data_IF_202998133415
#
_entry.id   IF_202998133415
#
_cell.length_a   1.000
_cell.length_b   1.000
_cell.length_c   1.000
_cell.angle_alpha   90.00
_cell.angle_beta   90.00
_cell.angle_gamma   90.00
#
_symmetry.space_group_name_H-M   'P 1'
#
loop_
_entity.id
_entity.type
_entity.pdbx_description
1 polymer ?
#
# COMPACT_ATOMS: atom_id res chain seq x y z
N UNK A 1 22.98 1.94 6.76
CA UNK A 1 22.82 4.10 6.00
C UNK A 1 21.63 3.24 4.69
N UNK A 2 20.38 3.89 5.14
CA UNK A 2 19.45 3.16 3.93
C UNK A 2 19.89 4.17 3.09
N UNK A 3 20.23 3.38 2.18
CA UNK A 3 20.10 3.43 0.04
C UNK A 3 19.18 4.01 -0.23
N UNK A 4 18.84 5.58 0.00
CA UNK A 4 17.31 6.19 -0.29
C UNK A 4 16.86 5.41 -1.37
N UNK A 5 15.42 5.10 -1.96
CA UNK A 5 14.78 5.00 -2.95
C UNK A 5 14.91 6.31 -3.76
N UNK A 6 14.95 6.28 -4.91
CA UNK A 6 15.47 7.77 -5.42
C UNK A 6 13.84 8.51 -5.35
N UNK A 7 13.84 9.39 -5.25
CA UNK A 7 12.42 10.27 -5.01
C UNK A 7 11.71 9.97 -6.60
N UNK A 8 11.18 9.58 -6.75
CA UNK A 8 10.07 9.07 -8.01
C UNK A 8 9.13 9.99 -7.53
N UNK A 9 9.24 11.18 -8.58
CA UNK A 9 8.02 12.34 -8.66
C UNK A 9 7.81 12.40 -10.06
N UNK A 10 6.42 12.36 -10.43
CA UNK A 10 5.89 12.25 -11.48
C UNK A 10 4.91 13.91 -11.70
N UNK A 11 4.64 13.70 -12.72
CA UNK A 11 3.47 15.23 -12.76
C UNK A 11 2.49 14.46 -12.10
N UNK A 12 2.05 13.25 -12.17
CA UNK A 12 0.94 12.26 -12.26
C UNK A 12 0.99 11.75 -10.86
N UNK A 13 2.24 11.53 -10.25
CA UNK A 13 2.45 11.11 -8.53
C UNK A 13 3.34 12.04 -8.70
N UNK A 14 3.00 13.34 -7.69
CA UNK A 14 4.11 14.32 -7.17
C UNK A 14 5.24 13.41 -5.70
N UNK A 15 4.44 12.24 -5.47
CA UNK A 15 5.18 11.37 -4.61
C UNK A 15 5.61 9.67 -4.54
N UNK A 16 6.14 9.04 -3.88
CA UNK A 16 5.81 7.33 -3.96
C UNK A 16 4.28 7.39 -2.73
N UNK A 17 3.89 8.31 -2.20
CA UNK A 17 2.66 8.77 -1.23
C UNK A 17 1.19 8.17 -2.16
N UNK A 18 1.15 9.40 -3.09
CA UNK A 18 0.48 9.29 -3.88
C UNK A 18 0.72 7.99 -5.29
N UNK A 19 1.89 7.46 -5.20
CA UNK A 19 1.89 6.40 -5.98
C UNK A 19 1.56 4.93 -5.56
N UNK A 20 1.84 4.57 -4.28
CA UNK A 20 1.78 3.53 -3.74
C UNK A 20 -0.17 3.84 -3.28
N UNK A 21 -0.75 4.75 -2.90
CA UNK A 21 -1.98 5.14 -2.67
C UNK A 21 -3.02 5.11 -4.31
N UNK A 22 -2.14 5.10 -5.16
CA UNK A 22 -3.31 5.32 -6.61
C UNK A 22 -3.28 3.73 -6.53
N UNK A 23 -1.95 2.87 -6.46
CA UNK A 23 -1.77 1.33 -7.01
C UNK A 23 -2.73 0.76 -6.19
N UNK A 24 -2.90 0.74 -4.70
CA UNK A 24 -3.76 0.23 -4.26
C UNK A 24 -5.02 0.76 -4.19
N UNK A 25 -5.50 2.00 -4.31
CA UNK A 25 -7.42 2.08 -5.48
C UNK A 25 -7.48 1.27 -6.49
N UNK A 26 -5.95 1.28 -7.50
CA UNK A 26 -6.88 0.44 -8.53
C UNK A 26 -6.88 -1.02 -8.46
N UNK A 27 -6.33 -1.89 -7.44
CA UNK A 27 -6.38 -2.82 -6.80
C UNK A 27 -8.03 -3.28 -6.60
N UNK A 28 -8.23 -2.51 -5.35
CA UNK A 28 -9.55 -1.97 -5.09
C UNK A 28 -10.71 -1.87 -5.83
N UNK A 29 -10.33 -1.39 -7.06
CA UNK A 29 -11.05 -1.09 -8.24
C UNK A 29 -11.30 -2.29 -8.90
N UNK A 30 -10.94 -3.14 -8.81
CA UNK A 30 -10.81 -4.46 -9.62
C UNK A 30 -11.09 -5.62 -8.22
N UNK A 31 -11.22 -5.42 -7.64
CA UNK A 31 -11.73 -6.22 -6.80
C UNK A 31 -13.05 -6.19 -6.47
N UNK A 32 -13.88 -4.61 -6.76
CA UNK A 32 -14.92 -4.38 -6.66
C UNK A 32 -15.54 -4.70 -7.82
N UNK A 33 -15.14 -4.59 -9.10
CA UNK A 33 -15.64 -5.34 -10.33
C UNK A 33 -15.82 -6.83 -10.40
N UNK A 34 -14.97 -7.15 -9.95
CA UNK A 34 -15.05 -9.06 -9.39
C UNK A 34 -15.99 -9.21 -8.49
N UNK A 35 -16.97 -8.23 -8.00
CA UNK A 35 -17.99 -8.36 -7.21
C UNK A 35 -17.86 -8.91 -5.62
N UNK A 36 -16.50 -7.97 -5.36
CA UNK A 36 -16.44 -7.69 -3.86
C UNK A 36 -17.16 -7.02 -3.56
N UNK A 37 -17.71 -6.27 -1.96
CA UNK A 37 -18.62 -5.30 -1.63
C UNK A 37 -17.41 -4.37 -1.02
N UNK A 38 -17.56 -3.00 -2.04
CA UNK A 38 -17.03 -1.90 -1.19
C UNK A 38 -16.65 -1.58 -0.22
N UNK A 39 -18.08 -2.06 0.49
CA UNK A 39 -17.54 -1.34 1.99
C UNK A 39 -16.76 -2.62 3.01
N UNK A 40 -16.49 -3.64 2.49
CA UNK A 40 -15.41 -4.39 2.82
C UNK A 40 -13.86 -4.22 2.27
N UNK A 41 -14.01 -3.10 1.85
CA UNK A 41 -12.34 -3.46 1.31
C UNK A 41 -12.07 -1.91 1.97
N UNK A 42 -10.52 -2.06 2.45
CA UNK A 42 -10.22 -0.99 2.75
C UNK A 42 -8.73 -0.54 2.17
N UNK A 43 -8.14 0.84 2.03
CA UNK A 43 -6.90 0.75 1.31
C UNK A 43 -5.63 1.03 2.25
N UNK A 44 -4.74 0.96 2.47
CA UNK A 44 -3.45 1.22 2.96
C UNK A 44 -2.21 1.49 1.97
N UNK A 45 -1.52 2.79 2.02
CA UNK A 45 -0.25 3.23 1.72
C UNK A 45 1.03 3.53 2.68
N UNK A 46 1.87 3.01 2.54
CA UNK A 46 3.09 2.82 3.35
C UNK A 46 4.47 3.71 2.39
N UNK A 47 4.06 3.85 0.94
CA UNK A 47 5.33 4.47 0.62
C UNK A 47 6.61 3.42 0.79
N UNK A 48 8.12 4.42 1.38
CA UNK A 48 8.66 3.30 1.36
C UNK A 48 8.94 3.02 2.75
N UNK A 49 8.08 2.91 3.71
CA UNK A 49 8.20 3.21 5.34
C UNK A 49 8.03 1.98 5.78
N UNK A 50 7.47 0.54 4.86
CA UNK A 50 7.45 -0.69 5.56
C UNK A 50 8.57 -1.59 4.40
N UNK A 51 9.79 -1.39 4.27
CA UNK A 51 10.49 -2.74 3.14
C UNK A 51 10.70 -4.03 4.21
N UNK A 52 10.26 -5.00 3.37
CA UNK A 52 10.49 -6.46 3.31
C UNK A 52 12.06 -6.67 4.27
N UNK A 53 12.90 -5.95 2.74
CA UNK A 53 13.86 -6.18 2.65
C UNK A 53 14.99 -5.25 2.58
N UNK A 54 16.66 -5.20 2.72
CA UNK A 54 17.10 -3.89 2.79
C UNK A 54 16.98 -3.22 1.02
N UNK A 55 16.62 -2.01 0.49
CA UNK A 55 16.72 -1.27 -0.62
C UNK A 55 18.22 -1.22 -1.50
N UNK A 56 19.34 -1.95 -0.75
CA UNK A 56 20.43 -2.14 -1.20
C UNK A 56 21.17 -2.28 -2.77
N UNK A 57 19.82 -3.62 -3.08
CA UNK A 57 19.81 -4.31 -4.54
C UNK A 57 19.01 -4.21 -5.30
N UNK A 58 18.99 -4.30 -7.10
CA UNK A 58 18.08 -4.26 -7.50
C UNK A 58 16.63 -5.21 -7.17
N UNK A 59 17.12 -6.46 -6.49
CA UNK A 59 16.18 -7.60 -6.64
C UNK A 59 15.53 -7.21 -5.14
N UNK A 60 16.18 -6.30 -4.40
CA UNK A 60 15.80 -6.43 -3.07
C UNK A 60 14.78 -4.71 -3.25
N UNK A 61 15.13 -4.09 -3.91
CA UNK A 61 13.93 -2.93 -4.70
C UNK A 61 12.75 -3.51 -5.44
N UNK A 62 12.93 -4.25 -6.00
CA UNK A 62 11.99 -5.15 -6.77
C UNK A 62 10.63 -5.80 -5.73
N UNK A 63 11.62 -7.04 -4.76
CA UNK A 63 10.96 -7.65 -3.94
C UNK A 63 9.73 -6.05 -2.69
N UNK A 64 10.59 -5.00 -2.60
CA UNK A 64 9.90 -4.03 -1.78
C UNK A 64 8.66 -3.33 -2.75
N UNK A 65 8.28 -3.59 -3.95
CA UNK A 65 7.35 -2.65 -4.60
C UNK A 65 6.03 -3.44 -5.09
N UNK A 66 5.73 -4.05 -3.99
CA UNK A 66 4.56 -5.30 -3.75
C UNK A 66 3.40 -4.08 -3.21
N UNK A 67 2.17 -4.95 -3.86
CA UNK A 67 0.74 -4.91 -2.89
C UNK A 67 0.19 -6.18 -2.03
N UNK A 68 0.28 -5.71 -1.09
CA UNK A 68 -0.19 -7.19 0.14
C UNK A 68 -1.83 -7.19 0.23
N UNK A 69 -2.49 -8.07 -0.14
CA UNK A 69 -3.78 -8.18 0.35
C UNK A 69 -4.19 -9.12 1.35
N UNK A 70 -4.51 -8.36 2.79
CA UNK A 70 -4.59 -8.99 3.85
C UNK A 70 -6.24 -8.89 4.23
N UNK A 71 -6.89 -10.74 4.52
CA UNK A 71 -8.00 -11.05 4.35
C UNK A 71 -8.26 -10.93 6.40
N UNK A 72 -9.01 -10.28 6.63
CA UNK A 72 -9.18 -9.82 8.08
C UNK A 72 -10.68 -10.70 8.52
N UNK A 73 -10.72 -11.65 9.75
CA UNK A 73 -11.92 -12.24 10.23
C UNK A 73 -12.84 -11.35 11.71
N UNK A 74 -13.22 -10.60 10.58
CA UNK A 74 -14.03 -9.39 11.67
C UNK A 74 -14.59 -8.19 10.91
N UNK A 75 -15.40 -7.35 11.46
CA UNK A 75 -15.78 -5.84 10.89
C UNK A 75 -14.13 -4.86 10.13
N UNK A 76 -13.50 -4.48 9.47
CA UNK A 76 -12.37 -3.83 8.80
C UNK A 76 -12.51 -2.28 10.06
N UNK A 77 -14.19 -1.85 9.92
CA UNK A 77 -14.19 -0.68 10.56
C UNK A 77 -13.74 -0.70 12.19
N UNK A 78 -14.02 -2.08 12.81
CA UNK A 78 -13.88 -2.08 14.26
C UNK A 78 -12.18 -1.43 14.13
N UNK A 79 -11.50 -2.75 13.65
CA UNK A 79 -10.02 -2.77 13.72
C UNK A 79 -9.62 -1.40 13.13
N UNK A 80 -9.60 -0.43 12.31
CA UNK A 80 -9.81 0.89 11.87
C UNK A 80 -9.83 1.83 13.00
N UNK A 81 -10.55 1.51 13.63
CA UNK A 81 -11.46 2.80 15.11
C UNK A 81 -9.93 2.15 15.78
N UNK A 82 -10.12 1.02 16.24
CA UNK A 82 -8.96 0.72 17.27
C UNK A 82 -7.49 1.17 17.89
N UNK A 83 -7.33 0.88 15.85
CA UNK A 83 -5.67 1.90 15.88
C UNK A 83 -5.79 3.10 16.03
N UNK A 84 -6.72 3.99 15.48
CA UNK A 84 -7.19 5.84 15.27
C UNK A 84 -7.12 5.94 17.52
N UNK A 85 -7.62 5.09 18.13
CA UNK A 85 -8.09 5.43 19.48
C UNK A 85 -6.31 5.32 20.20
N UNK A 86 -5.37 4.90 19.43
CA UNK A 86 -4.21 4.72 20.28
C UNK A 86 -2.80 5.69 19.57
#
# INVERSE_FOLDING_TARGET
MAKKTLPLRTERYPSIWELSAARAAEVARKLVKAGFNPTQLSIEAFAQYRPKVPNDSRQGRAINRRIEIVYQRGSIRKHMVDILRR
#
